data_IF_753526241527
#
_entry.id   IF_753526241527
#
_cell.length_a   1.000
_cell.length_b   1.000
_cell.length_c   1.000
_cell.angle_alpha   90.00
_cell.angle_beta   90.00
_cell.angle_gamma   90.00
#
_symmetry.space_group_name_H-M   'P 1'
#
loop_
_entity.id
_entity.type
_entity.pdbx_description
1 polymer ?
#
# COMPACT_ATOMS: atom_id res chain seq x y z
N UNK A 1 22.60 30.95 5.74
CA UNK A 1 23.57 29.97 4.90
C UNK A 1 22.96 28.37 4.08
N UNK A 2 22.59 28.60 2.83
CA UNK A 2 22.02 26.74 3.03
C UNK A 2 23.17 25.93 2.82
N UNK A 3 22.94 24.99 3.54
CA UNK A 3 23.92 23.87 3.52
C UNK A 3 23.48 23.11 2.59
N UNK A 4 24.81 22.67 1.17
CA UNK A 4 24.57 22.25 0.34
C UNK A 4 24.22 21.20 0.58
N UNK A 5 22.92 20.06 -0.79
CA UNK A 5 22.55 19.39 -0.90
C UNK A 5 23.31 18.21 -0.87
N UNK A 6 23.83 17.43 0.31
CA UNK A 6 24.35 16.23 -0.02
C UNK A 6 24.03 15.23 -1.65
N UNK A 7 25.20 14.73 -1.75
CA UNK A 7 24.90 14.16 -3.38
C UNK A 7 24.09 12.61 -2.96
N UNK A 8 23.76 12.24 -1.58
CA UNK A 8 23.06 11.26 -1.20
C UNK A 8 20.85 11.73 -1.68
N UNK A 9 20.47 12.88 -1.39
CA UNK A 9 19.69 13.60 -1.52
C UNK A 9 18.65 13.62 -3.08
N UNK A 10 20.14 13.99 -3.65
CA UNK A 10 19.81 13.59 -5.46
C UNK A 10 19.76 12.48 -5.98
N UNK A 11 20.65 11.51 -5.03
CA UNK A 11 20.28 9.67 -5.32
C UNK A 11 19.00 9.31 -5.27
N UNK A 12 18.33 9.74 -3.86
CA UNK A 12 17.37 9.27 -3.54
C UNK A 12 16.04 9.76 -4.53
N UNK A 13 16.43 10.70 -4.90
CA UNK A 13 15.35 11.58 -5.71
C UNK A 13 15.05 10.68 -6.63
N UNK A 14 16.22 10.42 -7.53
CA UNK A 14 16.54 9.42 -8.94
C UNK A 14 16.09 8.31 -8.96
N UNK A 15 16.55 7.62 -7.10
CA UNK A 15 15.92 6.23 -7.60
C UNK A 15 14.56 6.11 -7.05
N UNK A 16 13.86 7.10 -6.48
CA UNK A 16 12.51 7.24 -6.10
C UNK A 16 11.14 7.34 -7.45
N UNK A 17 12.20 7.95 -8.08
CA UNK A 17 11.79 8.26 -10.19
C UNK A 17 11.68 7.03 -10.60
N UNK A 18 13.13 5.87 -10.03
CA UNK A 18 13.15 5.15 -11.03
C UNK A 18 11.94 3.88 -10.32
N UNK A 19 11.85 3.89 -8.97
CA UNK A 19 10.71 3.02 -8.65
C UNK A 19 9.25 3.43 -8.63
N UNK A 20 9.21 4.63 -9.20
CA UNK A 20 8.07 4.97 -9.27
C UNK A 20 7.58 4.45 -11.08
N UNK A 21 8.81 4.37 -11.57
CA UNK A 21 7.81 4.48 -13.19
C UNK A 21 8.96 2.85 -13.47
N UNK A 22 8.98 1.77 -12.28
CA UNK A 22 9.32 0.77 -12.38
C UNK A 22 10.56 -0.12 -13.22
N UNK A 23 11.14 1.18 -13.57
CA UNK A 23 12.70 0.42 -13.91
C UNK A 23 14.52 0.45 -13.27
N UNK A 24 14.52 -0.52 -13.50
CA UNK A 24 15.97 -1.25 -12.43
C UNK A 24 16.87 -0.29 -12.77
N UNK A 25 17.36 -0.19 -11.53
CA UNK A 25 18.36 0.48 -11.58
C UNK A 25 19.91 0.21 -12.65
N UNK A 26 21.04 1.13 -12.74
CA UNK A 26 21.80 0.79 -13.67
C UNK A 26 22.85 -0.47 -13.13
N UNK A 27 24.05 -0.71 -12.95
CA UNK A 27 25.27 -1.76 -12.30
C UNK A 27 26.13 -0.57 -11.78
N UNK A 28 26.27 0.53 -12.71
CA UNK A 28 27.13 1.61 -12.29
C UNK A 28 26.22 2.12 -10.83
N UNK A 29 25.15 2.94 -11.45
CA UNK A 29 24.40 3.96 -10.08
C UNK A 29 24.79 2.82 -9.24
N UNK A 30 24.62 1.40 -8.62
CA UNK A 30 24.14 0.25 -8.04
C UNK A 30 25.40 -0.25 -7.21
N UNK A 31 26.38 0.03 -7.91
CA UNK A 31 27.77 -0.05 -7.31
C UNK A 31 28.04 1.34 -6.32
N UNK A 32 27.83 2.22 -7.16
CA UNK A 32 28.19 3.39 -6.26
C UNK A 32 27.38 3.25 -5.12
N UNK A 33 26.00 3.79 -5.04
CA UNK A 33 25.19 3.73 -4.19
C UNK A 33 25.73 2.47 -3.05
N UNK A 34 25.68 1.44 -3.08
CA UNK A 34 26.33 0.27 -2.50
C UNK A 34 27.41 0.89 -1.38
N UNK A 35 28.61 1.37 -2.02
CA UNK A 35 30.51 1.60 -1.94
C UNK A 35 30.04 3.01 -0.66
N UNK A 36 29.56 4.16 -1.22
CA UNK A 36 29.38 5.56 -0.92
C UNK A 36 28.44 5.52 0.56
N UNK A 37 27.09 4.64 0.49
CA UNK A 37 26.16 4.95 1.25
C UNK A 37 25.85 3.58 2.17
N UNK A 38 26.28 2.63 2.43
CA UNK A 38 26.00 0.99 2.73
C UNK A 38 26.41 1.44 4.30
N UNK A 39 27.20 2.25 4.84
CA UNK A 39 28.10 2.60 5.85
C UNK A 39 27.27 2.99 7.11
N UNK A 40 26.60 4.30 6.19
CA UNK A 40 26.17 6.04 6.92
C UNK A 40 24.39 5.28 7.68
N UNK A 41 24.44 5.56 8.17
CA UNK A 41 23.00 5.85 9.41
C UNK A 41 22.65 7.15 8.96
N UNK A 42 22.38 7.81 7.98
CA UNK A 42 21.81 9.13 7.92
C UNK A 42 20.76 8.25 7.26
N UNK A 43 19.28 9.32 7.43
CA UNK A 43 18.06 9.22 6.46
C UNK A 43 17.87 8.65 5.40
N UNK A 44 18.82 9.45 4.52
CA UNK A 44 18.74 9.63 3.46
C UNK A 44 19.35 8.58 2.52
N UNK A 45 20.80 8.16 3.26
CA UNK A 45 21.87 7.47 2.97
C UNK A 45 21.21 6.18 2.74
N UNK A 46 20.70 5.56 4.04
CA UNK A 46 19.76 4.52 4.32
C UNK A 46 18.99 3.87 3.42
N UNK A 47 18.05 5.11 2.92
CA UNK A 47 17.02 4.84 1.80
C UNK A 47 17.18 4.90 0.75
N UNK A 48 18.44 5.48 0.16
CA UNK A 48 19.01 5.64 -1.04
C UNK A 48 19.38 3.77 -1.02
N UNK A 49 20.25 3.11 -0.04
CA UNK A 49 20.88 1.79 -0.03
C UNK A 49 19.36 1.20 -0.12
N UNK A 50 18.40 0.65 0.59
CA UNK A 50 17.03 0.33 0.52
C UNK A 50 16.71 0.27 -0.88
N UNK A 51 16.26 1.11 -1.15
CA UNK A 51 16.20 1.40 -2.78
C UNK A 51 16.24 1.04 -3.95
N UNK A 52 18.51 0.96 -3.74
CA UNK A 52 19.19 0.13 -4.82
C UNK A 52 19.10 -1.19 -4.73
N UNK A 53 18.83 -1.79 -3.34
CA UNK A 53 18.73 -3.42 -3.69
C UNK A 53 17.09 -3.48 -4.12
N UNK A 54 16.18 -2.93 -3.75
CA UNK A 54 14.96 -2.92 -4.25
C UNK A 54 14.57 -2.95 -5.69
N UNK A 55 15.35 -1.97 -6.13
CA UNK A 55 15.86 -1.93 -7.50
C UNK A 55 16.67 -2.70 -8.83
N UNK A 56 17.52 -3.07 -8.14
CA UNK A 56 18.62 -4.35 -8.66
C UNK A 56 17.59 -5.63 -8.40
N UNK A 57 16.66 -5.93 -7.75
CA UNK A 57 15.99 -6.89 -7.91
C UNK A 57 15.90 -7.71 -6.54
N UNK A 58 16.40 -6.95 -5.56
CA UNK A 58 16.81 -8.02 -4.27
C UNK A 58 15.75 -7.34 -3.18
N UNK A 59 14.77 -7.96 -3.19
CA UNK A 59 13.55 -7.54 -2.79
C UNK A 59 13.74 -7.76 -0.97
N UNK A 60 14.36 -8.61 -0.79
CA UNK A 60 14.75 -9.35 0.73
C UNK A 60 15.85 -9.21 1.09
N UNK A 61 16.37 -8.37 0.41
CA UNK A 61 17.64 -7.63 1.19
C UNK A 61 17.39 -6.02 1.06
N UNK A 62 16.06 -5.51 0.31
CA UNK A 62 15.61 -4.32 0.80
C UNK A 62 14.78 -3.98 1.88
N UNK A 63 13.75 -4.75 2.50
CA UNK A 63 13.10 -5.47 3.43
C UNK A 63 14.34 -5.23 4.33
N UNK A 64 15.29 -6.36 4.59
CA UNK A 64 16.27 -6.63 5.71
C UNK A 64 17.12 -5.13 6.52
N UNK A 65 17.43 -4.52 4.97
CA UNK A 65 18.11 -3.20 5.07
C UNK A 65 16.84 -2.15 6.19
N UNK A 66 16.14 -2.00 5.27
CA UNK A 66 15.09 -0.77 6.03
C UNK A 66 14.87 -1.60 7.40
N UNK A 67 13.87 -2.76 7.65
CA UNK A 67 13.53 -3.10 9.07
C UNK A 67 14.82 -2.99 9.75
N UNK A 68 16.14 -3.43 9.56
CA UNK A 68 17.20 -2.99 10.61
C UNK A 68 18.09 -1.77 10.70
N UNK A 69 17.05 -0.57 9.89
CA UNK A 69 17.83 1.07 9.99
C UNK A 69 16.21 1.68 10.61
N UNK A 70 15.70 0.90 10.59
CA UNK A 70 14.13 1.63 11.59
C UNK A 70 14.77 2.40 12.98
N UNK A 71 14.86 3.96 12.73
CA UNK A 71 14.73 4.37 14.40
C UNK A 71 13.46 5.31 14.47
N UNK A 72 13.16 5.48 15.51
CA UNK A 72 12.29 6.54 16.23
C UNK A 72 12.56 7.79 15.71
N UNK A 73 13.72 8.37 15.78
CA UNK A 73 13.48 9.82 15.37
C UNK A 73 13.89 10.25 13.85
N UNK A 74 13.53 9.27 12.93
CA UNK A 74 13.78 9.20 11.79
C UNK A 74 12.33 8.78 11.01
N UNK A 75 11.35 9.32 10.71
CA UNK A 75 9.85 8.95 10.43
C UNK A 75 10.64 8.50 8.43
N UNK A 76 11.32 9.48 7.85
CA UNK A 76 11.33 9.55 6.66
C UNK A 76 12.20 8.01 6.34
N UNK A 77 12.63 7.35 7.18
CA UNK A 77 13.19 5.75 6.78
C UNK A 77 11.64 4.96 6.73
N UNK A 78 11.04 4.98 7.49
CA UNK A 78 9.82 4.48 7.51
C UNK A 78 8.61 4.84 6.25
N UNK A 79 8.77 6.24 5.63
CA UNK A 79 8.03 6.43 4.91
C UNK A 79 8.43 5.88 3.84
N UNK A 80 10.23 5.76 3.64
CA UNK A 80 10.41 5.90 2.29
C UNK A 80 10.23 3.81 2.54
N UNK A 81 10.48 3.06 3.24
CA UNK A 81 10.16 1.83 3.43
C UNK A 81 8.60 1.02 3.13
N UNK A 82 7.91 1.97 3.57
CA UNK A 82 6.22 1.25 2.92
C UNK A 82 5.81 2.10 1.79
N UNK A 83 6.68 3.10 1.26
CA UNK A 83 6.76 3.36 -0.36
C UNK A 83 7.85 2.32 -1.51
N UNK A 84 8.66 2.01 -1.04
CA UNK A 84 9.75 0.59 -1.14
C UNK A 84 8.34 -0.08 -1.31
N UNK A 85 8.07 -0.99 -0.74
CA UNK A 85 6.98 -2.18 -0.16
C UNK A 85 5.82 -2.21 -1.04
N UNK A 86 5.10 -1.27 -1.17
CA UNK A 86 3.85 -0.40 -2.07
C UNK A 86 4.78 -0.59 -3.25
N UNK A 87 5.79 0.02 -3.80
CA UNK A 87 6.05 0.43 -5.27
C UNK A 87 6.77 -1.11 -6.28
N UNK A 88 7.08 -2.14 -4.80
CA UNK A 88 7.75 -3.10 -5.19
C UNK A 88 6.45 -4.66 -5.29
N UNK A 89 5.66 -3.90 -5.05
CA UNK A 89 4.59 -4.84 -4.71
C UNK A 89 4.92 -5.72 -3.46
N UNK A 90 5.40 -5.74 -2.53
CA UNK A 90 5.45 -6.50 -1.38
C UNK A 90 4.70 -6.48 -0.46
N UNK A 91 3.37 -6.46 -0.76
CA UNK A 91 2.15 -5.83 -0.04
C UNK A 91 1.97 -7.31 1.57
N UNK A 92 2.18 -8.29 1.26
CA UNK A 92 2.38 -8.85 2.50
C UNK A 92 3.27 -9.04 3.86
N UNK A 93 4.76 -8.35 3.04
CA UNK A 93 5.33 -7.75 3.77
C UNK A 93 5.20 -6.16 4.49
N UNK A 94 4.54 -5.32 3.69
CA UNK A 94 3.75 -4.48 3.78
C UNK A 94 2.65 -4.72 5.26
N UNK A 95 1.79 -5.84 4.66
CA UNK A 95 0.73 -5.60 5.85
C UNK A 95 1.24 -5.98 7.25
N UNK A 96 2.52 -7.00 7.40
CA UNK A 96 3.24 -6.80 8.35
C UNK A 96 3.93 -6.10 9.68
N UNK A 97 4.02 -4.83 8.66
CA UNK A 97 4.59 -3.89 9.18
C UNK A 97 4.11 -2.25 9.75
N UNK A 98 3.16 -2.23 8.42
CA UNK A 98 2.38 -1.05 8.59
C UNK A 98 1.62 -0.16 9.17
N UNK A 99 1.32 -1.30 10.25
CA UNK A 99 0.76 -0.45 11.54
C UNK A 99 1.43 -0.41 12.29
N UNK A 100 2.58 -1.35 12.56
CA UNK A 100 3.24 -1.12 13.88
C UNK A 100 4.47 0.71 13.61
N UNK A 101 4.53 0.69 12.33
CA UNK A 101 5.30 1.99 11.37
C UNK A 101 4.20 2.87 11.63
N UNK A 102 2.87 2.78 11.66
CA UNK A 102 2.41 4.19 11.79
C UNK A 102 2.08 4.41 13.24
N UNK A 103 2.03 3.61 14.24
CA UNK A 103 2.04 3.70 15.93
C UNK A 103 3.19 3.96 15.83
N UNK A 104 4.43 3.66 15.42
CA UNK A 104 5.75 4.22 16.26
C UNK A 104 5.94 5.77 15.52
N UNK A 105 5.68 5.81 14.46
CA UNK A 105 6.19 7.11 13.66
C UNK A 105 5.18 8.31 13.19
N UNK A 106 4.09 7.96 13.24
CA UNK A 106 2.99 8.30 13.03
C UNK A 106 3.22 8.88 11.08
N UNK A 107 2.31 10.11 11.46
CA UNK A 107 2.34 11.14 9.99
C UNK A 107 1.48 11.03 9.21
N UNK A 108 1.00 11.47 8.05
CA UNK A 108 0.20 12.21 7.23
C UNK A 108 -0.08 10.14 6.17
N UNK A 109 1.14 10.20 6.02
CA UNK A 109 1.33 9.54 4.65
C UNK A 109 1.29 7.77 5.76
N UNK A 110 1.65 7.33 6.54
CA UNK A 110 1.79 6.63 7.54
C UNK A 110 0.10 5.78 7.99
N UNK A 111 -0.55 6.80 8.48
CA UNK A 111 -1.92 6.76 9.15
C UNK A 111 -2.91 6.30 7.76
N UNK A 112 -2.36 7.02 6.53
CA UNK A 112 -3.70 6.56 5.60
C UNK A 112 -3.09 5.43 5.22
N UNK A 113 -1.42 4.66 4.85
CA UNK A 113 -1.59 3.66 4.36
C UNK A 113 -2.06 2.41 5.36
N UNK A 114 -1.54 2.87 6.82
CA UNK A 114 -2.32 2.00 7.79
C UNK A 114 -3.56 1.95 7.60
N UNK A 115 -4.58 2.88 7.00
CA UNK A 115 -6.08 3.04 6.98
C UNK A 115 -6.72 2.06 5.89
N UNK A 116 -6.01 2.39 4.88
CA UNK A 116 -6.25 1.46 3.47
C UNK A 116 -5.73 0.09 3.89
N UNK A 117 -4.65 -0.33 4.25
CA UNK A 117 -4.30 -1.54 4.55
C UNK A 117 -5.55 -2.24 5.60
N UNK A 118 -6.20 -1.50 6.52
CA UNK A 118 -7.16 -1.89 7.14
C UNK A 118 -8.16 -2.10 6.40
N UNK A 119 -8.45 -1.08 5.82
CA UNK A 119 -9.45 -1.47 4.75
C UNK A 119 -10.05 -2.86 4.09
N UNK A 120 -8.95 -2.94 3.46
CA UNK A 120 -8.40 -3.89 2.74
C UNK A 120 -8.70 -5.43 3.09
N UNK A 121 -8.63 -5.45 4.61
CA UNK A 121 -8.70 -6.57 5.21
C UNK A 121 -10.19 -6.24 6.03
N UNK A 122 -10.54 -5.67 6.02
CA UNK A 122 -11.84 -5.21 6.46
C UNK A 122 -12.36 -5.22 8.20
N UNK A 123 -11.17 -4.39 8.73
CA UNK A 123 -10.52 -4.36 10.05
C UNK A 123 -11.01 -2.94 10.61
N UNK A 124 -12.57 -3.19 10.82
CA UNK A 124 -13.71 -1.80 10.90
C UNK A 124 -12.53 -0.71 12.17
N UNK A 125 -12.25 -1.32 13.46
CA UNK A 125 -11.41 -0.71 14.36
C UNK A 125 -10.44 -0.45 13.72
N UNK A 126 -9.71 -0.88 12.88
CA UNK A 126 -8.52 -0.56 12.52
C UNK A 126 -8.55 0.76 11.26
N UNK A 127 -9.50 0.51 11.22
CA UNK A 127 -9.90 1.72 9.80
C UNK A 127 -10.06 3.04 10.21
N UNK A 128 -10.80 3.03 11.83
CA UNK A 128 -11.57 3.87 12.57
C UNK A 128 -10.41 4.82 12.97
N UNK A 129 -9.46 3.86 13.83
CA UNK A 129 -8.20 4.20 14.41
C UNK A 129 -7.38 5.37 13.85
N UNK A 130 -6.78 4.68 12.27
CA UNK A 130 -5.85 5.29 11.77
C UNK A 130 -6.46 6.45 10.96
N UNK A 131 -7.71 6.78 10.21
CA UNK A 131 -8.70 7.62 9.80
C UNK A 131 -8.26 8.91 10.91
N UNK A 132 -9.21 8.24 12.05
CA UNK A 132 -9.18 9.38 13.10
C UNK A 132 -8.18 9.90 13.41
N UNK A 133 -6.80 9.46 13.52
CA UNK A 133 -5.54 9.89 13.64
C UNK A 133 -4.98 10.66 12.99
N UNK A 134 -5.16 10.18 11.37
CA UNK A 134 -5.48 10.76 10.05
C UNK A 134 -5.76 12.46 10.33
N UNK A 135 -7.25 11.97 10.55
CA UNK A 135 -7.65 13.58 10.46
C UNK A 135 -7.07 14.69 11.40
N UNK A 136 -6.73 14.06 12.60
CA UNK A 136 -5.80 14.96 13.86
C UNK A 136 -4.42 15.79 13.17
N UNK A 137 -3.80 14.80 11.88
CA UNK A 137 -2.52 15.64 11.77
C UNK A 137 -2.73 16.39 10.11
N UNK A 138 -4.18 17.07 10.19
CA UNK A 138 -4.56 17.39 9.03
C UNK A 138 -4.93 19.04 9.46
N UNK A 139 -4.05 19.51 9.07
CA UNK A 139 -5.14 21.44 9.10
C UNK A 139 -6.28 21.42 8.49
N UNK A 140 -6.83 22.90 8.90
CA UNK A 140 -8.20 23.03 8.53
C UNK A 140 -8.09 23.18 6.67
N UNK A 141 -6.99 23.56 6.22
CA UNK A 141 -6.61 24.02 4.79
C UNK A 141 -6.38 22.80 3.94
N UNK A 142 -6.40 21.61 4.33
CA UNK A 142 -5.88 20.29 4.46
C UNK A 142 -7.12 19.27 4.16
N UNK A 143 -7.93 19.74 3.50
CA UNK A 143 -9.39 18.91 3.55
C UNK A 143 -9.70 18.08 4.78
N UNK A 144 -9.75 18.16 6.01
CA UNK A 144 -10.22 17.33 6.90
C UNK A 144 -11.20 17.22 7.21
N UNK A 145 -12.35 18.01 6.07
CA UNK A 145 -13.32 17.29 6.26
C UNK A 145 -13.52 16.39 5.21
N UNK A 146 -13.01 16.21 4.02
CA UNK A 146 -13.39 15.19 3.50
C UNK A 146 -12.42 13.94 3.39
N UNK A 147 -11.30 14.07 3.91
CA UNK A 147 -11.32 13.17 5.38
C UNK A 147 -11.65 12.33 5.93
N UNK A 148 -12.82 13.00 6.79
CA UNK A 148 -13.59 12.93 7.81
C UNK A 148 -14.59 12.21 6.94
N UNK A 149 -15.24 12.72 5.95
CA UNK A 149 -16.19 11.64 4.85
C UNK A 149 -15.72 10.30 4.28
N UNK A 150 -14.52 10.26 4.05
CA UNK A 150 -14.06 9.19 3.12
C UNK A 150 -13.70 7.97 4.82
N UNK A 151 -13.95 8.36 5.61
CA UNK A 151 -14.21 7.93 6.40
C UNK A 151 -15.46 6.91 6.85
N UNK A 152 -16.36 7.75 6.86
CA UNK A 152 -17.52 7.25 6.81
C UNK A 152 -17.96 6.32 5.62
N UNK A 153 -17.16 6.79 4.16
CA UNK A 153 -17.70 6.27 3.33
C UNK A 153 -16.97 4.49 3.42
N UNK A 154 -15.15 4.10 3.72
CA UNK A 154 -15.00 3.05 3.86
C UNK A 154 -15.26 2.04 5.29
N UNK A 155 -15.69 3.12 6.26
CA UNK A 155 -16.53 2.41 7.40
C UNK A 155 -18.02 1.40 7.24
N UNK A 156 -18.46 2.68 6.64
CA UNK A 156 -20.31 2.32 5.82
C UNK A 156 -20.19 1.35 4.62
N UNK A 157 -19.11 1.20 4.03
CA UNK A 157 -18.83 0.11 3.17
C UNK A 157 -18.52 -1.20 3.56
N UNK A 158 -17.63 -1.60 4.77
CA UNK A 158 -17.73 -2.65 5.13
C UNK A 158 -18.44 -3.28 6.30
N UNK A 159 -19.29 -2.14 6.75
CA UNK A 159 -20.31 -2.38 7.86
C UNK A 159 -21.30 -2.65 6.99
N UNK A 160 -21.60 -2.47 5.67
CA UNK A 160 -23.18 -2.92 5.14
C UNK A 160 -22.41 -4.43 4.67
N UNK A 161 -21.11 -4.78 4.49
CA UNK A 161 -21.05 -6.13 4.07
C UNK A 161 -21.19 -7.36 5.12
N UNK A 162 -20.88 -6.73 6.03
CA UNK A 162 -20.96 -7.44 7.33
C UNK A 162 -22.67 -7.42 8.23
N UNK A 163 -23.26 -6.13 8.32
CA UNK A 163 -24.77 -6.23 8.52
C UNK A 163 -25.69 -7.13 7.16
N UNK A 164 -25.27 -7.14 5.83
CA UNK A 164 -26.01 -7.78 5.11
C UNK A 164 -25.06 -9.51 4.98
N UNK A 165 -24.64 -9.99 5.84
CA UNK A 165 -23.90 -11.09 6.13
C UNK A 165 -23.57 -11.96 4.90
N UNK A 166 -23.34 -10.66 3.41
CA UNK A 166 -22.51 -11.63 2.52
C UNK A 166 -20.93 -12.03 2.86
N UNK A 167 -20.50 -11.91 4.14
CA UNK A 167 -19.56 -12.91 4.54
C UNK A 167 -19.10 -12.37 6.20
N UNK A 168 -18.17 -12.90 6.42
CA UNK A 168 -17.86 -12.46 7.75
C UNK A 168 -16.59 -11.86 8.25
N UNK A 169 -16.39 -11.48 8.99
CA UNK A 169 -14.79 -10.88 8.87
C UNK A 169 -13.81 -11.14 8.82
N UNK A 170 -13.52 -12.67 9.16
CA UNK A 170 -12.63 -13.45 8.84
C UNK A 170 -12.24 -13.41 7.30
N UNK A 171 -13.52 -14.17 6.52
CA UNK A 171 -13.51 -14.48 4.92
C UNK A 171 -13.38 -12.93 4.33
N UNK A 172 -13.44 -12.01 4.84
CA UNK A 172 -13.42 -10.88 4.47
C UNK A 172 -11.48 -10.61 4.32
N UNK A 173 -10.96 -10.81 5.48
CA UNK A 173 -9.59 -10.36 5.65
C UNK A 173 -8.64 -11.33 4.42
N UNK A 174 -9.27 -12.46 4.34
CA UNK A 174 -8.69 -13.65 3.83
C UNK A 174 -8.68 -13.32 2.27
N UNK A 175 -10.29 -12.85 2.25
CA UNK A 175 -10.21 -12.50 0.05
C UNK A 175 -9.53 -11.62 0.02
N UNK A 176 -9.38 -10.69 0.99
CA UNK A 176 -7.56 -9.44 1.04
C UNK A 176 -6.37 -9.86 0.82
N UNK A 177 -6.08 -10.66 1.15
CA UNK A 177 -4.74 -11.66 1.51
C UNK A 177 -4.80 -12.17 0.18
N UNK A 178 -5.76 -12.89 -0.08
CA UNK A 178 -5.89 -13.96 -1.58
C UNK A 178 -5.54 -12.90 -2.70
N UNK A 179 -6.20 -11.77 -2.87
CA UNK A 179 -6.25 -10.81 -3.94
C UNK A 179 -4.79 -10.37 -4.14
N UNK A 180 -4.38 -9.91 -2.91
CA UNK A 180 -3.25 -9.33 -2.56
C UNK A 180 -2.08 -10.15 -3.64
N UNK A 181 -1.66 -11.72 -2.73
CA UNK A 181 -0.81 -12.72 -3.54
C UNK A 181 -0.76 -12.60 -4.59
N UNK A 182 -1.88 -12.55 -5.87
CA UNK A 182 -2.23 -12.55 -7.45
C UNK A 182 -1.50 -11.24 -7.76
N UNK A 183 -1.97 -10.21 -6.84
CA UNK A 183 -1.41 -8.73 -7.30
C UNK A 183 0.51 -8.93 -7.32
N UNK A 184 0.97 -9.53 -6.34
CA UNK A 184 2.61 -9.83 -5.88
C UNK A 184 2.87 -10.50 -7.06
N UNK A 185 2.21 -11.71 -7.66
CA UNK A 185 2.53 -12.75 -8.33
C UNK A 185 2.98 -12.01 -10.19
N UNK A 186 1.78 -11.03 -10.34
CA UNK A 186 1.73 -10.36 -11.65
C UNK A 186 2.76 -9.05 -11.14
N UNK A 187 2.59 -8.47 -10.12
CA UNK A 187 3.65 -7.23 -9.94
C UNK A 187 2.97 -6.26 -10.30
N UNK A 188 1.49 -6.12 -9.92
CA UNK A 188 0.78 -4.98 -10.37
C UNK A 188 0.22 -4.27 -8.56
N UNK A 189 0.32 -3.10 -9.10
CA UNK A 189 -0.02 -2.14 -7.93
C UNK A 189 -1.55 -1.84 -7.78
N UNK A 190 -2.32 -1.96 -6.77
CA UNK A 190 -4.12 -1.33 -6.79
C UNK A 190 -4.15 -0.10 -6.56
N UNK A 191 -4.86 0.45 -7.70
CA UNK A 191 -5.71 1.66 -7.65
C UNK A 191 -6.47 2.14 -6.47
N UNK A 192 -8.04 1.08 -6.57
CA UNK A 192 -8.71 1.53 -5.66
C UNK A 192 -9.25 0.15 -5.24
N UNK A 193 -10.30 0.08 -4.47
CA UNK A 193 -10.78 -0.95 -3.68
C UNK A 193 -12.20 -0.60 -3.72
N UNK A 194 -13.28 -1.26 -3.96
CA UNK A 194 -14.70 -0.72 -4.05
C UNK A 194 -15.46 -2.28 -3.65
N UNK A 195 -16.39 -1.79 -2.62
CA UNK A 195 -17.32 -2.69 -2.18
C UNK A 195 -18.32 -2.78 -2.23
N UNK A 196 -19.39 -3.41 -2.97
CA UNK A 196 -20.83 -3.70 -2.57
C UNK A 196 -21.50 -4.81 -1.89
N UNK A 197 -22.45 -4.12 -1.24
CA UNK A 197 -23.28 -5.23 -0.09
C UNK A 197 -24.20 -6.03 -1.30
N UNK A 198 -25.03 -5.20 -1.77
CA UNK A 198 -25.99 -5.49 -3.26
C UNK A 198 -25.66 -6.81 -3.95
N UNK A 199 -26.36 -7.28 -4.14
CA UNK A 199 -26.45 -8.53 -5.03
C UNK A 199 -25.70 -9.82 -4.97
N UNK A 200 -25.15 -10.09 -3.66
CA UNK A 200 -24.42 -11.00 -3.23
C UNK A 200 -22.54 -10.37 -2.33
N UNK A 201 -23.02 -9.61 -3.12
CA UNK A 201 -21.53 -8.30 -2.50
C UNK A 201 -20.22 -8.74 -3.17
N UNK A 202 -19.67 -7.71 -3.77
CA UNK A 202 -18.57 -7.54 -4.91
C UNK A 202 -17.15 -6.97 -3.88
N UNK A 203 -16.18 -7.57 -3.72
CA UNK A 203 -15.13 -7.25 -3.58
C UNK A 203 -14.79 -6.72 -5.09
N UNK A 204 -14.11 -5.47 -5.16
CA UNK A 204 -13.50 -5.33 -6.35
C UNK A 204 -12.58 -4.31 -6.73
N UNK A 205 -11.27 -5.37 -6.59
CA UNK A 205 -9.50 -4.34 -6.88
C UNK A 205 -9.64 -4.20 -8.14
N UNK A 206 -9.54 -3.00 -8.00
CA UNK A 206 -9.22 -1.91 -9.61
C UNK A 206 -7.76 -1.75 -9.95
N UNK A 207 -7.04 -2.16 -10.74
CA UNK A 207 -5.80 -2.10 -11.76
C UNK A 207 -5.33 -1.37 -12.60
N UNK A 208 -4.35 -0.20 -12.24
CA UNK A 208 -3.85 0.65 -13.19
C UNK A 208 -2.92 0.00 -14.15
N UNK A 209 -3.01 0.45 -15.74
CA UNK A 209 -1.78 -0.32 -16.47
C UNK A 209 -2.08 -1.98 -16.99
N UNK A 210 -3.63 -2.20 -16.63
CA UNK A 210 -3.60 -3.80 -16.73
C UNK A 210 -4.42 -4.09 -18.02
N UNK A 211 -4.25 -4.75 -19.19
CA UNK A 211 -4.73 -5.28 -19.96
C UNK A 211 -6.14 -6.06 -19.94
N UNK A 212 -7.19 -6.24 -20.81
CA UNK A 212 -8.34 -7.22 -20.25
C UNK A 212 -7.72 -8.35 -19.94
N UNK A 213 -6.37 -8.97 -21.04
CA UNK A 213 -6.19 -10.35 -21.03
C UNK A 213 -5.93 -10.67 -19.81
N UNK A 214 -4.69 -9.68 -18.92
CA UNK A 214 -4.40 -9.66 -17.86
C UNK A 214 -5.34 -10.13 -16.97
N UNK A 215 -6.49 -9.02 -16.64
CA UNK A 215 -7.68 -9.18 -16.05
C UNK A 215 -8.60 -10.56 -15.65
N UNK A 216 -8.31 -11.28 -17.22
CA UNK A 216 -8.85 -12.16 -17.21
C UNK A 216 -8.14 -13.59 -16.22
N UNK A 217 -6.74 -13.56 -16.83
CA UNK A 217 -5.84 -14.32 -16.12
C UNK A 217 -5.70 -14.06 -14.60
N UNK A 218 -5.76 -13.08 -14.15
CA UNK A 218 -6.04 -13.04 -12.76
C UNK A 218 -7.00 -13.21 -12.10
N UNK A 219 -8.35 -13.36 -12.59
CA UNK A 219 -9.36 -13.06 -11.88
C UNK A 219 -9.57 -15.04 -11.99
N UNK A 220 -9.07 -15.82 -13.16
CA UNK A 220 -9.52 -17.22 -13.16
C UNK A 220 -7.77 -17.20 -12.34
N UNK A 221 -7.05 -17.26 -11.62
CA UNK A 221 -6.34 -17.82 -10.81
C UNK A 221 -6.47 -17.71 -9.44
N UNK A 222 -7.33 -15.80 -8.95
CA UNK A 222 -8.33 -15.88 -7.70
C UNK A 222 -9.60 -16.67 -7.60
N UNK A 223 -9.97 -17.20 -8.08
CA UNK A 223 -11.27 -17.88 -8.49
C UNK A 223 -10.84 -19.32 -7.84
N UNK A 224 -9.65 -19.72 -8.81
CA UNK A 224 -9.41 -21.00 -8.13
C UNK A 224 -8.62 -21.01 -6.55
N UNK A 225 -8.09 -19.73 -6.46
CA UNK A 225 -7.65 -19.89 -4.85
C UNK A 225 -8.72 -19.83 -3.95
N UNK A 226 -9.60 -19.25 -4.33
CA UNK A 226 -10.73 -19.40 -3.66
C UNK A 226 -11.30 -20.49 -3.13
N UNK A 227 -11.72 -21.10 -4.64
CA UNK A 227 -12.44 -22.60 -4.20
C UNK A 227 -11.34 -23.34 -3.60
N UNK A 228 -9.91 -23.26 -3.17
CA UNK A 228 -9.14 -24.13 -2.30
C UNK A 228 -9.62 -23.72 -0.95
N UNK A 229 -9.95 -22.75 -0.72
CA UNK A 229 -10.41 -22.33 0.87
C UNK A 229 -11.93 -22.69 1.28
N UNK A 230 -12.07 -23.69 2.07
CA UNK A 230 -13.15 -24.45 2.58
C UNK A 230 -13.37 -23.12 3.29
N UNK A 231 -13.12 -22.15 4.30
CA UNK A 231 -13.32 -21.35 5.13
C UNK A 231 -14.37 -20.50 4.19
N UNK A 232 -14.46 -20.47 2.66
CA UNK A 232 -15.09 -19.14 1.72
C UNK A 232 -16.52 -19.93 1.23
N UNK A 233 -16.46 -21.56 1.46
CA UNK A 233 -17.71 -22.35 0.49
C UNK A 233 -18.96 -21.39 1.05
N UNK A 234 -19.14 -20.92 2.31
CA UNK A 234 -20.35 -19.84 2.18
C UNK A 234 -20.76 -18.42 2.13
N UNK A 235 -18.98 -17.92 1.73
CA UNK A 235 -19.07 -16.38 1.52
C UNK A 235 -19.96 -15.85 0.37
N UNK A 236 -20.41 -15.04 0.20
CA UNK A 236 -21.21 -14.49 -0.98
C UNK A 236 -20.64 -13.52 -1.78
N UNK A 237 -19.93 -12.87 -0.69
CA UNK A 237 -19.06 -11.65 -1.00
C UNK A 237 -17.85 -11.56 -2.42
N UNK A 238 -18.24 -12.01 -3.70
CA UNK A 238 -17.38 -11.74 -4.55
C UNK A 238 -16.05 -11.24 -5.19
N UNK A 239 -14.93 -11.93 -4.44
CA UNK A 239 -13.44 -11.23 -4.93
C UNK A 239 -13.14 -11.07 -6.77
N UNK A 240 -12.70 -9.74 -7.13
CA UNK A 240 -12.27 -10.05 -8.81
C UNK A 240 -11.77 -8.65 -8.75
N UNK A 241 -10.53 -8.53 -9.71
CA UNK A 241 -10.12 -7.74 -10.45
C UNK A 241 -10.48 -7.20 -11.70
N UNK A 242 -10.55 -5.79 -11.57
CA UNK A 242 -10.94 -5.12 -13.21
C UNK A 242 -10.04 -3.92 -13.48
N UNK A 243 -9.43 -3.54 -14.71
CA UNK A 243 -8.95 -2.34 -15.03
C UNK A 243 -9.50 -1.51 -14.32
N UNK A 244 -9.05 0.06 -13.78
CA UNK A 244 -9.36 1.22 -13.42
C UNK A 244 -10.69 1.41 -14.39
N UNK A 245 -11.35 2.65 -14.06
CA UNK A 245 -12.51 2.88 -14.22
C UNK A 245 -12.08 4.21 -13.98
N UNK A 246 -12.59 5.83 -15.21
CA UNK A 246 -12.54 7.04 -14.62
C UNK A 246 -13.64 6.91 -13.70
N UNK A 247 -13.05 7.62 -12.82
CA UNK A 247 -14.43 7.69 -11.11
C UNK A 247 -15.65 8.14 -11.78
N UNK A 248 -16.87 8.29 -11.57
CA UNK A 248 -17.99 8.90 -11.53
C UNK A 248 -18.22 9.65 -10.86
N UNK A 249 -17.53 9.55 -9.30
CA UNK A 249 -17.17 10.60 -8.23
C UNK A 249 -16.40 12.03 -8.44
N UNK A 250 -16.68 12.64 -7.91
CA UNK A 250 -16.03 13.98 -8.52
C UNK A 250 -14.77 14.00 -7.72
N UNK A 251 -14.72 13.61 -6.07
CA UNK A 251 -13.75 13.26 -6.11
C UNK A 251 -13.61 12.39 -5.08
N UNK A 252 -12.14 11.32 -4.73
CA UNK A 252 -11.79 10.47 -3.94
C UNK A 252 -11.04 11.72 -2.99
N UNK A 253 -10.67 11.61 -1.66
CA UNK A 253 -10.00 12.47 -1.02
C UNK A 253 -8.54 11.64 -1.09
N UNK A 254 -7.67 12.86 -1.60
CA UNK A 254 -6.10 12.30 -2.00
C UNK A 254 -4.99 13.01 -0.77
N UNK A 255 -4.69 12.15 0.43
CA UNK A 255 -3.74 12.62 1.30
C UNK A 255 -2.85 13.51 0.45
N UNK A 256 -1.97 13.17 -0.94
CA UNK A 256 -0.81 13.89 -1.44
C UNK A 256 -0.97 15.04 -2.39
N UNK A 257 -2.36 15.20 -2.32
CA UNK A 257 -2.64 17.09 -2.82
C UNK A 257 -2.27 17.54 -1.59
N UNK A 258 -2.29 17.43 -0.53
CA UNK A 258 -2.07 18.32 0.65
C UNK A 258 -1.38 18.19 2.05
#
# INVERSE_FOLDING_TARGET
MATPLRASENYLIGLGELLESGTPIDEFTYRYVMRHFSSSLEGNDVSAVGFAYALNGEDEAAFEHFSKHLRPDSPMIANNFVVCLFRRCMFRKMHEVIFDLADTFGGKMLSMMAACEAFRIGDLELIKKYIEYHCTLLTDDEDRAGAEEYMQELIGKVSSCYESKVCTPAQFALLGHLAYSILERHRYVPHNLDLFSSMGGDYRVQVEKATPEKIVEMNAELAELICEQESLDDCELTARFTVEREEHKKDTYDYRKY
#
